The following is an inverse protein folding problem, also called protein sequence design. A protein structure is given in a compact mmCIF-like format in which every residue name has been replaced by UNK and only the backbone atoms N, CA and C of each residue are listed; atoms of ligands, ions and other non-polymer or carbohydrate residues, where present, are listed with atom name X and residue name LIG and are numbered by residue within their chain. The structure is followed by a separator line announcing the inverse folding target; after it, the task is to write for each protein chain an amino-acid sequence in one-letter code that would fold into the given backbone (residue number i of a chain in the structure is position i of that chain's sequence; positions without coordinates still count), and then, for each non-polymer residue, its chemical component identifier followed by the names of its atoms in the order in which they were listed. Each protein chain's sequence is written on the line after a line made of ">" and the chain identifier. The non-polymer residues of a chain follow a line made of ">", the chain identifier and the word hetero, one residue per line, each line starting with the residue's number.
data_IF_917025805391
#
_entry.id   IF_917025805391
#
_cell.length_a   1.000
_cell.length_b   1.000
_cell.length_c   1.000
_cell.angle_alpha   90.00
_cell.angle_beta   90.00
_cell.angle_gamma   90.00
#
_symmetry.space_group_name_H-M   'P 1'
#
loop_
_entity.id
_entity.type
_entity.pdbx_description
1 polymer ?
#
# COMPACT_ATOMS: atom_id res chain seq x y z
N UNK A 1 1.79 -25.26 46.43
CA UNK A 1 0.20 -25.40 46.23
C UNK A 1 0.43 -25.39 45.15
N UNK A 2 -0.93 -25.82 44.19
CA UNK A 2 -1.31 -25.45 42.66
C UNK A 2 -2.71 -24.95 42.56
N UNK A 3 -3.03 -24.18 41.23
CA UNK A 3 -4.31 -24.21 41.11
C UNK A 3 -5.48 -24.86 40.59
N UNK A 4 -6.76 -24.80 40.41
CA UNK A 4 -7.40 -25.61 39.71
C UNK A 4 -7.28 -26.13 38.14
N UNK A 5 -7.29 -27.42 38.21
CA UNK A 5 -7.16 -28.08 36.92
C UNK A 5 -8.10 -27.25 35.58
N UNK A 6 -9.22 -26.81 36.12
CA UNK A 6 -10.08 -26.27 35.25
C UNK A 6 -9.50 -24.81 35.08
N UNK A 7 -9.01 -23.91 36.04
CA UNK A 7 -8.65 -22.51 35.79
C UNK A 7 -6.88 -22.88 34.79
N UNK A 8 -6.31 -23.94 35.12
CA UNK A 8 -5.30 -23.91 34.45
C UNK A 8 -5.37 -24.07 32.84
N UNK A 9 -6.84 -24.86 32.80
CA UNK A 9 -6.80 -25.46 31.02
C UNK A 9 -7.64 -23.94 30.71
N UNK A 10 -8.02 -23.44 31.49
CA UNK A 10 -8.69 -21.90 30.48
C UNK A 10 -7.82 -21.48 30.37
N UNK A 11 -6.34 -21.23 31.14
CA UNK A 11 -5.53 -19.97 30.81
C UNK A 11 -4.97 -20.69 29.72
N UNK A 12 -4.45 -22.30 29.12
CA UNK A 12 -4.03 -22.40 27.92
C UNK A 12 -4.56 -22.45 27.24
N UNK A 13 -6.04 -22.33 26.62
CA UNK A 13 -7.19 -22.41 25.81
C UNK A 13 -6.62 -20.49 25.63
N UNK A 14 -7.38 -19.71 26.62
CA UNK A 14 -6.28 -18.12 25.91
C UNK A 14 -4.98 -18.06 25.51
N UNK A 15 -3.83 -18.42 26.20
CA UNK A 15 -2.52 -18.44 25.63
C UNK A 15 -2.41 -19.17 24.14
N UNK A 16 -3.18 -20.01 23.68
CA UNK A 16 -3.46 -20.60 22.38
C UNK A 16 -4.11 -19.52 21.43
N UNK A 17 -5.21 -19.55 21.68
CA UNK A 17 -5.91 -18.29 21.06
C UNK A 17 -5.14 -16.59 21.10
N UNK A 18 -4.23 -16.38 21.73
CA UNK A 18 -3.28 -15.14 21.82
C UNK A 18 -1.79 -15.51 20.64
N UNK A 19 -1.59 -16.67 20.76
CA UNK A 19 -0.62 -17.15 20.23
C UNK A 19 -1.34 -17.32 18.45
N UNK A 20 -2.51 -18.22 18.46
CA UNK A 20 -3.08 -17.87 16.86
C UNK A 20 -3.05 -16.66 16.31
N UNK A 21 -3.80 -15.57 17.03
CA UNK A 21 -4.57 -13.90 16.91
C UNK A 21 -3.00 -13.38 16.34
N UNK A 22 -1.68 -13.46 17.18
CA UNK A 22 -0.31 -13.03 17.02
C UNK A 22 0.28 -13.54 15.82
N UNK A 23 -0.13 -14.50 15.49
CA UNK A 23 0.84 -15.49 13.75
C UNK A 23 -0.12 -14.82 12.85
N UNK A 24 -1.82 -14.68 12.97
CA UNK A 24 -2.68 -14.45 11.84
C UNK A 24 -1.96 -12.81 11.62
N UNK A 25 -1.83 -11.95 12.47
CA UNK A 25 -1.26 -10.71 12.80
C UNK A 25 0.08 -10.24 11.72
N UNK A 26 0.94 -10.98 12.23
CA UNK A 26 1.81 -10.99 11.63
C UNK A 26 1.82 -11.09 10.01
N UNK A 27 1.34 -12.00 10.09
CA UNK A 27 1.30 -13.17 8.49
C UNK A 27 0.40 -11.27 7.55
N UNK A 28 -1.06 -10.70 8.32
CA UNK A 28 -1.36 -9.72 7.29
C UNK A 28 -0.32 -8.18 7.39
N UNK A 29 0.86 -8.36 8.64
CA UNK A 29 1.55 -7.41 8.28
C UNK A 29 2.62 -7.34 7.56
N UNK A 30 3.36 -8.88 7.10
CA UNK A 30 4.17 -9.13 6.11
C UNK A 30 3.58 -8.53 4.62
N UNK A 31 2.17 -9.06 4.11
CA UNK A 31 1.27 -9.57 3.16
C UNK A 31 1.70 -7.86 2.70
N UNK A 32 1.20 -7.08 3.77
CA UNK A 32 0.62 -5.35 3.54
C UNK A 32 2.44 -4.73 3.45
N UNK A 33 3.06 -4.89 4.12
CA UNK A 33 4.46 -4.25 3.62
C UNK A 33 5.02 -4.84 2.32
N UNK A 34 4.34 -6.27 1.26
CA UNK A 34 4.56 -6.50 0.56
C UNK A 34 3.70 -5.58 -0.61
N UNK A 35 2.67 -5.45 -0.36
CA UNK A 35 1.80 -4.78 -1.43
C UNK A 35 2.23 -3.82 -1.28
N UNK A 36 2.40 -2.63 -0.28
CA UNK A 36 2.87 -1.64 0.15
C UNK A 36 4.13 -0.68 -1.16
N UNK A 37 5.02 -2.13 -1.13
CA UNK A 37 6.33 -2.29 -1.93
C UNK A 37 6.00 -1.91 -2.74
N UNK A 38 5.44 -2.78 -3.67
CA UNK A 38 4.94 -3.31 -5.14
C UNK A 38 4.11 -2.20 -5.20
N UNK A 39 3.45 -1.22 -4.35
CA UNK A 39 2.58 0.36 -4.73
C UNK A 39 3.86 1.33 -4.79
N UNK A 40 4.58 0.95 -4.51
CA UNK A 40 6.16 2.08 -4.46
C UNK A 40 6.55 1.81 -6.15
N UNK A 41 6.83 0.63 -6.61
CA UNK A 41 7.12 0.09 -7.69
C UNK A 41 6.21 0.87 -8.93
N UNK A 42 5.09 0.59 -8.75
CA UNK A 42 4.40 0.85 -9.66
C UNK A 42 4.10 2.18 -10.36
N UNK A 43 4.11 3.34 -8.44
CA UNK A 43 4.11 4.56 -8.65
C UNK A 43 5.70 5.05 -9.40
N UNK A 44 6.75 4.99 -8.65
CA UNK A 44 7.94 5.00 -9.49
C UNK A 44 8.21 5.19 -11.32
N UNK A 45 7.67 3.74 -11.42
CA UNK A 45 7.52 3.42 -13.13
C UNK A 45 6.25 4.23 -13.74
N UNK A 46 5.14 4.99 -13.04
CA UNK A 46 4.45 6.25 -13.23
C UNK A 46 5.14 7.01 -13.87
N UNK A 47 5.94 7.73 -12.76
CA UNK A 47 6.74 8.83 -12.57
C UNK A 47 7.73 8.93 -13.70
N UNK A 48 8.33 8.04 -13.88
CA UNK A 48 9.53 7.77 -14.90
C UNK A 48 8.42 7.76 -16.13
N UNK A 49 7.60 7.29 -16.78
CA UNK A 49 6.63 7.44 -17.96
C UNK A 49 6.08 8.83 -17.53
N UNK A 50 5.61 9.59 -16.74
CA UNK A 50 5.29 10.70 -16.98
C UNK A 50 6.51 11.53 -17.88
N UNK A 51 7.60 11.56 -16.88
CA UNK A 51 8.79 12.23 -17.68
C UNK A 51 9.27 11.81 -18.82
N UNK A 52 9.28 10.68 -19.70
CA UNK A 52 9.36 10.54 -20.77
C UNK A 52 7.73 10.98 -21.62
N UNK A 53 6.55 11.15 -21.36
CA UNK A 53 5.71 11.74 -21.98
C UNK A 53 5.70 13.56 -21.86
N UNK A 54 6.71 14.19 -20.96
CA UNK A 54 6.63 15.60 -20.64
C UNK A 54 7.85 15.66 -21.96
N UNK A 55 8.51 14.91 -21.56
CA UNK A 55 9.63 15.00 -22.85
C UNK A 55 9.20 15.31 -24.44
N UNK A 56 8.21 14.52 -24.88
CA UNK A 56 7.71 14.11 -26.05
C UNK A 56 6.75 15.12 -26.30
N UNK A 57 5.77 15.50 -25.67
CA UNK A 57 4.28 16.22 -25.70
C UNK A 57 4.68 17.66 -24.59
N UNK A 58 5.17 17.83 -24.02
CA UNK A 58 5.86 19.46 -23.05
C UNK A 58 4.57 19.06 -22.29
N UNK A 59 4.20 20.24 -21.62
CA UNK A 59 3.02 20.44 -20.14
C UNK A 59 2.19 19.82 -20.94
N UNK A 60 1.40 18.70 -19.93
CA UNK A 60 -0.12 18.27 -21.20
C UNK A 60 -0.65 17.46 -20.24
N UNK A 61 -1.96 17.57 -20.42
CA UNK A 61 -3.13 16.71 -19.75
C UNK A 61 -3.55 15.62 -20.64
N UNK A 62 -3.42 14.78 -20.06
CA UNK A 62 -4.12 13.61 -20.78
C UNK A 62 -5.30 12.88 -20.03
N UNK A 63 -6.18 12.96 -20.77
CA UNK A 63 -7.37 11.82 -20.27
C UNK A 63 -6.98 10.22 -20.78
N UNK A 64 -6.92 9.57 -19.91
CA UNK A 64 -6.63 8.38 -19.40
C UNK A 64 -7.84 7.48 -20.20
N UNK A 65 -9.20 7.84 -20.24
CA UNK A 65 -9.93 6.95 -20.95
C UNK A 65 -9.91 7.23 -22.36
N UNK A 66 -9.84 8.08 -23.29
CA UNK A 66 -9.35 8.42 -25.06
C UNK A 66 -8.09 8.84 -25.05
N UNK A 67 -7.29 8.99 -24.55
CA UNK A 67 -5.61 9.24 -24.43
C UNK A 67 -5.63 10.57 -25.25
N UNK A 68 -6.34 11.40 -25.34
CA UNK A 68 -6.91 13.01 -25.79
C UNK A 68 -5.66 13.52 -25.03
N UNK A 69 -4.90 14.91 -25.63
CA UNK A 69 -4.29 15.40 -24.39
C UNK A 69 -4.58 17.04 -25.12
N UNK A 70 -4.24 17.67 -24.09
CA UNK A 70 -4.74 19.37 -24.10
C UNK A 70 -2.95 19.76 -23.51
N UNK A 71 -2.18 21.10 -24.14
CA UNK A 71 -1.41 21.86 -23.31
C UNK A 71 -1.88 22.30 -21.81
N UNK A 72 -0.81 22.69 -21.17
CA UNK A 72 -0.90 23.17 -19.94
C UNK A 72 -0.32 24.46 -19.83
N UNK A 73 -1.19 25.50 -19.69
CA UNK A 73 -0.70 26.51 -19.68
C UNK A 73 0.39 27.45 -18.54
N UNK A 74 1.25 27.87 -18.75
CA UNK A 74 2.20 28.33 -17.52
C UNK A 74 2.11 28.78 -16.22
N UNK A 75 0.69 29.46 -16.43
CA UNK A 75 -0.41 30.02 -15.51
C UNK A 75 -0.78 29.19 -14.42
N UNK A 76 -0.60 27.79 -14.85
CA UNK A 76 -1.90 27.04 -13.78
C UNK A 76 -0.81 26.05 -13.35
N UNK A 77 0.60 26.32 -13.61
CA UNK A 77 1.72 25.77 -12.77
C UNK A 77 2.08 26.30 -11.88
N UNK A 78 1.86 27.57 -11.36
CA UNK A 78 2.42 27.93 -10.24
C UNK A 78 1.55 27.72 -9.30
N UNK A 79 0.35 27.15 -8.73
CA UNK A 79 -0.17 27.16 -7.77
C UNK A 79 -0.52 25.90 -7.43
N UNK A 80 0.21 24.53 -7.69
CA UNK A 80 0.56 23.28 -7.05
C UNK A 80 1.92 23.22 -6.26
#
# INVERSE_FOLDING_TARGET
>A
MKIKEEQLKKIQEQQAAVNKILNEVGYLEANKHGLLHELAGVNEGIEDFKKELEKEYGAVNINLEDGTYTEIKEEELADV
#
